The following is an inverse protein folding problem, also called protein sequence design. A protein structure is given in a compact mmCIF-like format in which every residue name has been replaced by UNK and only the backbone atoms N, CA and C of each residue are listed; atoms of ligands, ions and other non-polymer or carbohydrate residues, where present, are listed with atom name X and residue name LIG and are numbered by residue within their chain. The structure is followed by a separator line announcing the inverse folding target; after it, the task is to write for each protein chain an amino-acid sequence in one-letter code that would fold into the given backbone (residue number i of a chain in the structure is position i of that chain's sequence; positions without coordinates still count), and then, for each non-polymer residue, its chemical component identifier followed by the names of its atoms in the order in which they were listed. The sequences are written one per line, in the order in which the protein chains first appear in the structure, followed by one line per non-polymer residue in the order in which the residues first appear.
data_IF_798570131729
#
_entry.id   IF_798570131729
#
_cell.length_a   1.000
_cell.length_b   1.000
_cell.length_c   1.000
_cell.angle_alpha   90.00
_cell.angle_beta   90.00
_cell.angle_gamma   90.00
#
_symmetry.space_group_name_H-M   'P 1'
#
loop_
_entity.id
_entity.type
_entity.pdbx_description
1 polymer ?
#
# COMPACT_ATOMS: atom_id res chain seq x y z
N UNK A 1 -20.61 -9.67 -24.47
CA UNK A 1 -19.78 -9.25 -24.75
C UNK A 1 -17.93 -9.40 -25.04
N UNK A 2 -17.52 -9.00 -25.76
CA UNK A 2 -16.24 -9.63 -26.61
C UNK A 2 -15.29 -8.36 -26.12
N UNK A 3 -14.66 -8.45 -25.25
CA UNK A 3 -13.84 -8.16 -24.01
C UNK A 3 -12.47 -7.82 -25.69
N UNK A 4 -12.28 -6.52 -26.05
CA UNK A 4 -11.46 -5.83 -27.03
C UNK A 4 -10.34 -6.39 -26.41
N UNK A 5 -9.20 -7.27 -26.84
CA UNK A 5 -7.73 -7.31 -26.26
C UNK A 5 -7.04 -6.29 -26.70
N UNK A 6 -6.58 -5.35 -26.09
CA UNK A 6 -5.78 -4.30 -26.23
C UNK A 6 -4.62 -4.47 -26.95
N UNK A 7 -4.38 -4.00 -28.26
CA UNK A 7 -3.27 -4.13 -28.98
C UNK A 7 -2.37 -3.57 -29.10
N UNK A 8 -1.32 -4.31 -28.38
CA UNK A 8 -0.15 -3.06 -28.33
C UNK A 8 1.01 -4.18 -29.26
N UNK A 9 1.33 -3.53 -30.18
CA UNK A 9 2.55 -3.63 -31.34
C UNK A 9 3.70 -4.49 -31.10
N UNK A 10 3.96 -5.66 -31.35
CA UNK A 10 4.98 -6.47 -31.05
C UNK A 10 4.65 -7.31 -30.11
N UNK A 11 3.52 -7.10 -29.32
CA UNK A 11 3.60 -8.16 -28.11
C UNK A 11 1.70 -8.79 -28.25
N UNK A 12 2.16 -9.70 -27.71
CA UNK A 12 0.55 -10.80 -27.72
C UNK A 12 -0.02 -10.66 -26.27
N UNK A 13 -0.92 -9.91 -25.98
CA UNK A 13 -1.32 -9.92 -24.44
C UNK A 13 -2.50 -10.80 -24.36
N UNK A 14 -2.34 -11.54 -23.24
CA UNK A 14 -2.50 -12.96 -22.61
C UNK A 14 -3.98 -12.24 -21.48
N UNK A 15 -3.99 -11.72 -20.92
CA UNK A 15 -4.80 -11.21 -20.29
C UNK A 15 -4.52 -9.85 -19.27
N UNK A 16 -5.42 -9.41 -18.39
CA UNK A 16 -4.96 -8.66 -17.00
C UNK A 16 -4.16 -9.07 -16.34
N UNK A 17 -3.12 -8.56 -15.54
CA UNK A 17 -2.32 -8.93 -14.43
C UNK A 17 -3.38 -8.02 -12.97
N UNK A 18 -3.23 -6.85 -13.52
CA UNK A 18 -3.64 -5.63 -12.37
C UNK A 18 -4.61 -4.47 -12.86
N UNK A 19 -4.80 -3.94 -12.05
CA UNK A 19 -5.75 -2.53 -12.52
C UNK A 19 -5.72 -1.53 -10.76
N UNK A 20 -4.88 -0.46 -11.38
CA UNK A 20 -4.44 0.34 -10.24
C UNK A 20 -5.30 1.65 -10.91
N UNK A 21 -5.26 2.98 -9.79
CA UNK A 21 -5.96 4.06 -10.64
C UNK A 21 -5.62 4.69 -11.38
N UNK A 22 -4.21 4.90 -12.09
CA UNK A 22 -4.01 5.59 -12.82
C UNK A 22 -3.04 4.64 -14.20
N UNK A 23 -3.22 3.57 -13.72
CA UNK A 23 -2.44 2.35 -14.90
C UNK A 23 -3.29 1.00 -14.91
N UNK A 24 -3.32 0.06 -15.59
CA UNK A 24 -3.46 -1.38 -16.06
C UNK A 24 -2.15 -2.40 -16.46
N UNK A 25 -2.02 -3.51 -15.68
CA UNK A 25 -0.87 -3.80 -16.23
C UNK A 25 -1.22 -5.51 -16.85
N UNK A 26 -0.47 -6.02 -17.58
CA UNK A 26 -1.62 -7.01 -18.79
C UNK A 26 -0.06 -8.13 -18.50
N UNK A 27 -0.45 -8.98 -18.56
CA UNK A 27 0.25 -10.20 -19.27
C UNK A 27 0.34 -10.28 -20.71
N UNK A 28 1.86 -10.40 -21.26
CA UNK A 28 1.73 -10.25 -22.58
C UNK A 28 3.16 -11.45 -23.42
N UNK A 29 3.08 -11.72 -24.24
CA UNK A 29 4.93 -12.62 -25.28
C UNK A 29 4.75 -11.49 -25.95
N UNK A 30 6.33 -11.41 -25.62
CA UNK A 30 7.14 -10.33 -26.59
C UNK A 30 7.54 -10.80 -28.29
N UNK A 31 7.08 -10.86 -28.90
CA UNK A 31 6.66 -11.62 -30.25
C UNK A 31 8.36 -11.87 -30.93
N UNK A 32 8.77 -10.81 -31.15
CA UNK A 32 9.92 -11.08 -31.28
C UNK A 32 11.22 -11.45 -30.34
N UNK A 33 11.33 -11.81 -29.22
CA UNK A 33 12.08 -12.85 -28.42
C UNK A 33 11.10 -13.70 -27.90
N UNK A 34 10.11 -14.44 -28.23
CA UNK A 34 9.20 -14.85 -27.67
C UNK A 34 9.09 -15.55 -26.30
N UNK A 35 9.23 -13.96 -25.36
CA UNK A 35 9.26 -14.00 -23.63
C UNK A 35 8.19 -13.16 -23.40
N UNK A 36 7.70 -14.28 -22.03
CA UNK A 36 6.93 -13.41 -21.13
C UNK A 36 7.20 -11.74 -20.39
N UNK A 37 6.40 -11.28 -20.71
CA UNK A 37 6.55 -9.84 -20.42
C UNK A 37 5.64 -9.23 -19.51
N UNK A 38 5.13 -8.51 -18.49
CA UNK A 38 4.06 -7.63 -18.07
C UNK A 38 4.68 -6.06 -18.62
N UNK A 39 2.98 -6.02 -19.16
CA UNK A 39 2.80 -4.09 -19.87
C UNK A 39 2.23 -3.30 -19.10
N UNK A 40 2.89 -2.32 -18.48
CA UNK A 40 1.81 -1.62 -17.32
C UNK A 40 1.82 -0.29 -18.89
N UNK A 41 0.35 -0.11 -18.78
CA UNK A 41 -0.64 0.88 -19.53
C UNK A 41 -1.07 2.27 -19.02
N UNK A 42 -0.70 3.30 -19.39
CA UNK A 42 -1.59 4.54 -18.84
C UNK A 42 -2.95 4.79 -19.29
N UNK A 43 -3.76 4.85 -18.40
CA UNK A 43 -5.44 4.94 -18.35
C UNK A 43 -5.56 6.26 -19.17
N UNK A 44 -5.18 7.20 -19.04
CA UNK A 44 -5.05 8.49 -19.81
C UNK A 44 -3.97 8.84 -20.57
N UNK A 45 -4.07 9.27 -21.82
CA UNK A 45 -2.91 10.12 -22.68
C UNK A 45 -3.32 11.86 -22.78
N UNK A 46 -4.33 12.07 -21.35
CA UNK A 46 -4.42 13.78 -21.16
C UNK A 46 -3.57 14.63 -20.80
N UNK A 47 -2.98 13.71 -19.60
CA UNK A 47 -1.95 14.61 -18.91
C UNK A 47 -0.61 14.25 -18.82
N UNK A 48 -0.47 14.99 -20.39
CA UNK A 48 1.31 15.17 -20.77
C UNK A 48 2.30 15.45 -20.09
N UNK A 49 1.80 15.99 -18.49
CA UNK A 49 3.00 16.39 -17.18
C UNK A 49 3.33 15.12 -16.52
N UNK A 50 2.29 14.63 -16.26
CA UNK A 50 2.38 13.19 -15.81
C UNK A 50 3.23 11.97 -16.67
N UNK A 51 2.68 12.10 -17.94
CA UNK A 51 3.08 10.95 -19.26
C UNK A 51 4.64 11.52 -19.18
N UNK A 52 4.96 12.62 -19.16
CA UNK A 52 6.63 12.65 -19.46
C UNK A 52 7.04 12.29 -18.02
N UNK A 53 6.97 12.70 -16.88
CA UNK A 53 7.80 12.10 -16.07
C UNK A 53 7.60 10.85 -15.34
N UNK A 54 6.34 9.89 -16.06
CA UNK A 54 6.42 8.59 -16.14
C UNK A 54 7.46 8.07 -17.01
N UNK A 55 7.49 8.65 -18.31
CA UNK A 55 8.81 8.30 -19.03
C UNK A 55 10.53 8.23 -18.37
N UNK A 56 10.46 9.12 -18.29
CA UNK A 56 11.75 9.97 -17.76
C UNK A 56 12.09 9.16 -16.49
N UNK A 57 11.24 8.61 -15.82
CA UNK A 57 11.13 7.91 -14.56
C UNK A 57 11.45 6.11 -15.15
N UNK A 58 10.93 5.94 -15.99
CA UNK A 58 10.42 4.68 -16.61
C UNK A 58 12.46 4.72 -17.53
N UNK A 59 12.99 5.51 -17.47
CA UNK A 59 14.45 5.55 -18.46
C UNK A 59 15.51 5.54 -17.40
N UNK A 60 15.12 6.49 -16.29
CA UNK A 60 16.34 6.19 -15.26
C UNK A 60 16.15 4.76 -14.42
N UNK A 61 14.94 4.15 -13.77
CA UNK A 61 14.95 3.08 -14.11
C UNK A 61 15.30 1.49 -14.89
N UNK A 62 15.24 1.62 -16.20
CA UNK A 62 15.91 1.29 -17.23
C UNK A 62 17.47 1.02 -17.29
N UNK A 63 17.82 2.32 -16.90
CA UNK A 63 19.52 2.34 -16.55
C UNK A 63 20.29 1.72 -15.17
N UNK A 64 18.80 1.13 -14.59
CA UNK A 64 19.56 0.13 -13.47
C UNK A 64 20.11 -1.63 -13.51
N UNK A 65 21.09 -1.46 -13.50
CA UNK A 65 20.92 -2.70 -13.72
C UNK A 65 21.59 -3.67 -11.90
N UNK A 66 20.08 -3.98 -11.57
CA UNK A 66 20.22 -4.94 -9.87
C UNK A 66 19.58 -5.95 -10.13
N UNK A 67 19.72 -6.99 -9.65
CA UNK A 67 18.93 -8.35 -9.17
C UNK A 67 17.53 -8.18 -8.43
N UNK A 68 17.27 -6.84 -7.52
CA UNK A 68 16.26 -6.67 -7.13
C UNK A 68 15.58 -5.61 -7.44
N UNK A 69 16.08 -5.09 -8.31
CA UNK A 69 15.16 -4.08 -8.87
C UNK A 69 14.45 -4.47 -10.91
N UNK A 70 13.46 -3.95 -11.17
CA UNK A 70 12.48 -4.39 -11.93
C UNK A 70 13.19 -4.05 -13.15
N UNK A 71 13.42 -5.46 -14.28
CA UNK A 71 14.06 -4.79 -14.97
C UNK A 71 13.24 -4.48 -16.16
N UNK A 72 13.28 -3.29 -17.12
CA UNK A 72 12.49 -2.49 -18.19
C UNK A 72 13.47 -2.73 -19.54
N UNK A 73 12.36 -2.98 -20.49
CA UNK A 73 12.52 -4.07 -21.87
C UNK A 73 11.88 -2.63 -22.76
N UNK A 74 11.21 -1.80 -22.38
CA UNK A 74 10.75 -1.33 -23.38
C UNK A 74 9.60 -0.38 -22.97
N UNK A 75 9.87 0.98 -23.35
CA UNK A 75 8.78 2.03 -23.34
C UNK A 75 7.93 3.18 -24.80
N UNK A 76 6.73 2.60 -24.97
CA UNK A 76 6.28 3.22 -26.28
C UNK A 76 4.87 3.59 -25.87
N UNK A 77 4.61 4.09 -27.34
CA UNK A 77 3.05 4.82 -27.27
C UNK A 77 1.99 4.15 -27.98
N UNK A 78 0.94 3.58 -27.53
CA UNK A 78 0.00 3.13 -28.49
C UNK A 78 -0.66 3.94 -29.30
N UNK A 79 -1.45 3.65 -30.22
CA UNK A 79 -2.02 4.11 -31.53
C UNK A 79 -3.00 5.19 -30.84
N UNK A 80 -3.59 5.21 -29.65
CA UNK A 80 -4.58 6.14 -28.90
C UNK A 80 -3.75 7.29 -28.13
N UNK A 81 -2.62 6.84 -28.14
CA UNK A 81 -1.50 8.10 -27.44
C UNK A 81 -1.12 7.99 -26.23
N UNK A 82 -2.05 6.86 -25.61
CA UNK A 82 -1.58 6.37 -24.17
C UNK A 82 -0.17 5.52 -23.98
N UNK A 83 0.84 5.61 -23.09
CA UNK A 83 1.86 5.32 -23.15
C UNK A 83 1.74 3.89 -22.21
N UNK A 84 3.11 2.99 -22.93
CA UNK A 84 2.91 1.79 -21.98
C UNK A 84 4.69 1.71 -21.89
N UNK A 85 4.41 0.27 -20.71
CA UNK A 85 5.93 0.04 -20.49
C UNK A 85 5.70 -1.18 -20.14
N UNK A 86 7.00 -2.08 -21.30
CA UNK A 86 6.99 -3.29 -20.73
C UNK A 86 7.86 -4.03 -19.62
N UNK A 87 7.92 -4.71 -19.37
CA UNK A 87 9.38 -4.89 -18.00
C UNK A 87 8.76 -6.71 -18.14
N UNK A 88 9.94 -7.11 -17.18
CA UNK A 88 9.98 -8.34 -16.62
C UNK A 88 8.94 -8.66 -16.34
N UNK A 89 8.32 -9.95 -16.43
CA UNK A 89 7.06 -10.43 -15.84
C UNK A 89 8.09 -11.54 -14.72
N UNK A 90 7.37 -10.82 -13.84
CA UNK A 90 7.87 -11.64 -12.45
C UNK A 90 6.35 -13.05 -11.74
N UNK A 91 6.77 -14.20 -12.22
CA UNK A 91 5.71 -15.43 -12.17
C UNK A 91 5.39 -15.40 -10.33
N UNK A 92 6.55 -15.22 -9.40
CA UNK A 92 6.39 -15.50 -8.00
C UNK A 92 5.16 -14.71 -7.31
N UNK A 93 4.58 -13.91 -8.00
CA UNK A 93 3.80 -12.86 -7.24
C UNK A 93 4.29 -11.52 -6.53
N UNK A 94 3.44 -10.87 -5.77
CA UNK A 94 3.81 -9.68 -4.97
C UNK A 94 3.59 -10.56 -3.46
N UNK A 95 4.42 -9.41 -2.50
CA UNK A 95 4.50 -9.74 -0.76
C UNK A 95 3.40 -9.26 -0.22
N UNK A 96 2.48 -8.63 -0.86
CA UNK A 96 1.57 -8.39 -0.33
C UNK A 96 -0.35 -9.31 -0.37
N UNK A 97 0.16 -10.56 -0.94
CA UNK A 97 -0.50 -11.63 -0.83
C UNK A 97 -0.01 -12.56 0.02
N UNK A 98 0.87 -11.82 1.04
CA UNK A 98 0.87 -12.88 2.20
C UNK A 98 0.65 -12.01 3.44
N UNK A 99 0.15 -11.28 2.91
CA UNK A 99 -0.28 -10.92 4.37
C UNK A 99 -0.68 -10.88 5.62
N UNK A 100 -0.83 -10.82 6.92
CA UNK A 100 -1.20 -11.21 7.89
C UNK A 100 -0.29 -12.96 8.24
N UNK A 101 0.88 -13.18 7.48
CA UNK A 101 1.55 -14.46 7.77
C UNK A 101 2.83 -14.01 8.38
N UNK A 102 3.19 -14.61 9.63
CA UNK A 102 4.40 -14.94 9.66
C UNK A 102 5.49 -15.52 8.93
N UNK A 103 6.42 -14.95 8.77
CA UNK A 103 8.00 -14.77 8.10
C UNK A 103 8.65 -15.56 8.58
N UNK A 104 9.75 -16.76 8.77
CA UNK A 104 10.64 -17.24 9.28
C UNK A 104 11.77 -15.89 9.30
N UNK A 105 12.62 -15.66 10.45
CA UNK A 105 13.48 -14.54 10.51
C UNK A 105 14.30 -14.67 9.13
N UNK A 106 14.99 -15.67 8.94
CA UNK A 106 15.93 -15.48 7.94
C UNK A 106 15.19 -15.28 6.09
N UNK A 107 14.00 -15.84 6.50
CA UNK A 107 13.52 -15.03 5.09
C UNK A 107 13.16 -13.87 5.21
N UNK A 108 12.49 -12.93 6.24
CA UNK A 108 12.20 -11.63 5.97
C UNK A 108 13.23 -10.86 6.45
N UNK A 109 14.74 -11.53 6.81
CA UNK A 109 15.74 -10.82 6.81
C UNK A 109 16.64 -10.99 5.01
N UNK A 110 16.22 -12.25 4.25
CA UNK A 110 16.72 -11.99 3.02
C UNK A 110 15.98 -10.89 2.10
N UNK A 111 14.63 -11.21 2.08
CA UNK A 111 13.68 -10.13 1.50
C UNK A 111 14.01 -8.45 1.75
N UNK A 112 14.61 -8.33 2.98
CA UNK A 112 14.47 -7.27 3.70
C UNK A 112 16.21 -6.39 2.79
N UNK A 113 16.83 -7.42 2.78
CA UNK A 113 18.49 -7.56 2.56
C UNK A 113 18.61 -7.56 0.76
N UNK A 114 17.59 -8.11 0.01
CA UNK A 114 16.98 -7.74 -0.96
C UNK A 114 16.90 -5.94 -1.53
N UNK A 115 16.02 -6.27 -1.15
CA UNK A 115 15.42 -4.79 -1.32
C UNK A 115 16.26 -3.53 -0.61
N UNK A 116 16.45 -3.54 0.47
CA UNK A 116 17.84 -2.58 0.52
C UNK A 116 19.03 -2.39 -0.32
N UNK A 117 19.21 -3.82 -1.11
CA UNK A 117 20.56 -3.30 -1.79
C UNK A 117 19.69 -2.77 -2.83
N UNK A 118 18.57 -2.80 -3.40
CA UNK A 118 17.90 -2.49 -4.58
C UNK A 118 17.93 -0.97 -4.15
N UNK A 119 17.09 -0.43 -3.12
CA UNK A 119 17.11 0.75 -3.08
C UNK A 119 18.29 1.64 -3.09
N UNK A 120 19.19 0.92 -2.10
CA UNK A 120 20.85 1.85 -2.11
C UNK A 120 20.86 2.20 -3.95
N UNK A 121 20.76 1.35 -4.81
CA UNK A 121 21.38 1.88 -6.01
C UNK A 121 20.30 3.03 -6.67
N UNK A 122 18.90 2.61 -6.23
CA UNK A 122 17.94 3.76 -6.56
C UNK A 122 18.49 5.42 -5.86
N UNK A 123 18.82 5.21 -4.89
CA UNK A 123 19.27 6.41 -4.06
C UNK A 123 20.57 7.06 -4.64
N UNK A 124 21.73 5.83 -5.03
CA UNK A 124 23.05 6.71 -5.50
C UNK A 124 22.43 7.62 -6.73
N UNK A 125 21.65 7.12 -7.21
CA UNK A 125 21.08 7.90 -8.39
C UNK A 125 20.12 9.62 -8.21
N UNK A 126 20.09 9.81 -6.83
CA UNK A 126 19.58 10.60 -6.68
C UNK A 126 18.00 10.13 -5.97
N UNK A 127 17.75 9.46 -6.58
CA UNK A 127 16.06 8.85 -6.32
C UNK A 127 15.60 8.29 -5.28
N UNK A 128 14.54 8.73 -4.88
CA UNK A 128 13.49 8.12 -3.39
C UNK A 128 12.44 7.63 -4.00
N UNK A 129 12.25 6.23 -4.18
CA UNK A 129 11.30 5.19 -3.90
C UNK A 129 9.74 6.13 -3.76
N UNK A 130 9.30 6.38 -2.84
CA UNK A 130 8.46 6.98 -2.31
C UNK A 130 7.14 6.26 -2.05
N UNK A 131 7.14 4.97 -2.68
CA UNK A 131 6.20 3.90 -2.20
C UNK A 131 6.30 2.41 -2.05
N UNK A 132 7.52 2.07 -1.53
CA UNK A 132 8.01 1.12 -0.84
C UNK A 132 6.43 0.32 0.37
N UNK A 133 6.25 -0.39 -0.42
CA UNK A 133 5.15 -1.60 0.04
C UNK A 133 5.44 -2.71 0.14
N UNK A 134 4.52 -3.78 0.43
CA UNK A 134 4.22 -5.25 0.05
C UNK A 134 3.97 -5.41 -1.37
N UNK A 135 3.01 -4.92 -1.89
CA UNK A 135 2.41 -4.88 -3.48
C UNK A 135 3.36 -4.34 -4.42
N UNK A 136 4.68 -3.38 -4.20
CA UNK A 136 5.34 -3.06 -5.13
C UNK A 136 6.54 -3.91 -5.16
N UNK A 137 6.47 -5.18 -3.87
CA UNK A 137 7.54 -5.85 -4.00
C UNK A 137 7.75 -7.35 -4.22
N UNK A 138 7.80 -7.99 -5.82
CA UNK A 138 7.06 -8.84 -6.37
C UNK A 138 8.44 -9.55 -6.28
N UNK A 139 8.31 -11.73 -6.58
CA UNK A 139 9.18 -12.63 -6.71
C UNK A 139 9.51 -13.12 -8.15
N UNK A 140 10.78 -13.34 -8.42
CA UNK A 140 10.98 -14.59 -9.51
C UNK A 140 10.66 -15.58 -8.99
N UNK A 141 11.05 -16.18 -10.28
CA UNK A 141 10.48 -17.80 -10.08
C UNK A 141 11.39 -18.25 -8.96
N UNK A 142 12.74 -17.68 -8.48
CA UNK A 142 13.91 -18.42 -7.61
C UNK A 142 13.62 -17.89 -6.00
N UNK A 143 12.66 -17.17 -6.27
CA UNK A 143 11.99 -16.76 -4.77
C UNK A 143 13.24 -15.02 -4.61
N UNK A 144 13.67 -14.78 -5.53
CA UNK A 144 14.46 -13.69 -5.35
C UNK A 144 13.49 -12.13 -5.42
N UNK A 145 13.71 -11.17 -4.13
CA UNK A 145 12.43 -10.45 -4.30
C UNK A 145 13.06 -8.76 -4.80
N UNK A 146 12.47 -8.53 -5.80
CA UNK A 146 12.43 -7.47 -6.46
C UNK A 146 11.37 -5.93 -6.73
N UNK A 147 12.35 -5.43 -6.28
CA UNK A 147 11.51 -3.24 -6.20
C UNK A 147 10.98 -3.75 -7.88
N UNK A 148 9.79 -3.03 -7.88
CA UNK A 148 8.86 -2.38 -8.79
C UNK A 148 8.04 -1.05 -8.94
N UNK A 149 7.55 -0.50 -9.72
CA UNK A 149 6.65 0.40 -9.07
C UNK A 149 7.37 1.90 -8.75
N UNK A 150 7.99 2.42 -9.25
CA UNK A 150 9.09 3.40 -8.65
C UNK A 150 7.98 4.70 -8.50
N UNK A 151 7.89 5.21 -7.17
CA UNK A 151 6.44 6.62 -6.99
C UNK A 151 6.39 7.62 -7.42
N UNK A 152 7.48 8.03 -8.87
CA UNK A 152 7.63 9.25 -9.47
C UNK A 152 6.38 9.58 -9.45
N UNK A 153 5.40 9.45 -9.56
CA UNK A 153 3.83 10.17 -10.37
C UNK A 153 3.21 10.84 -8.96
N UNK A 154 3.73 10.31 -7.66
CA UNK A 154 3.31 11.24 -6.88
C UNK A 154 3.88 12.36 -5.91
N UNK A 155 4.95 12.79 -6.95
CA UNK A 155 5.25 14.24 -6.82
C UNK A 155 4.43 15.29 -7.11
N UNK A 156 3.05 14.83 -8.08
CA UNK A 156 1.79 15.43 -8.45
C UNK A 156 0.80 15.70 -7.63
N UNK A 157 0.94 15.03 -6.69
CA UNK A 157 -0.29 14.74 -5.49
C UNK A 157 0.36 16.15 -4.42
N UNK A 158 1.16 16.41 -4.58
CA UNK A 158 1.64 17.65 -3.12
C UNK A 158 1.20 19.03 -4.17
N UNK A 159 1.21 18.98 -5.21
CA UNK A 159 1.48 20.49 -6.20
C UNK A 159 -0.52 20.49 -6.32
N UNK A 160 -0.97 19.16 -6.75
CA UNK A 160 -2.18 19.31 -7.18
C UNK A 160 -3.27 19.85 -6.37
N UNK A 161 -4.22 20.37 -6.78
CA UNK A 161 -5.90 21.28 -6.39
C UNK A 161 -6.56 19.50 -5.66
N UNK A 162 -6.16 17.99 -5.34
CA UNK A 162 -6.42 16.95 -5.17
C UNK A 162 -5.69 17.05 -3.46
N UNK A 163 -4.66 17.34 -3.02
CA UNK A 163 -4.37 17.76 -1.67
C UNK A 163 -4.69 19.05 -0.96
N UNK A 164 -5.55 19.78 -1.27
CA UNK A 164 -6.35 20.91 -1.00
C UNK A 164 -7.72 20.33 -0.29
N UNK A 165 -8.64 19.20 -1.26
CA UNK A 165 -9.15 18.71 -0.48
C UNK A 165 -8.65 17.34 0.34
N UNK A 166 -7.99 17.32 0.74
CA UNK A 166 -7.32 16.11 2.03
C UNK A 166 -7.55 14.48 1.62
N UNK A 167 -7.84 14.28 0.23
CA UNK A 167 -7.59 13.06 -0.50
C UNK A 167 -6.21 12.37 -1.01
N UNK A 168 -5.66 12.34 -0.01
CA UNK A 168 -4.20 11.47 0.01
C UNK A 168 -4.32 10.39 -0.82
N UNK A 169 -4.01 10.61 -2.27
CA UNK A 169 -3.65 8.86 -3.41
C UNK A 169 -2.93 8.00 -3.05
N UNK A 170 -3.37 6.69 -2.25
CA UNK A 170 -2.64 5.75 -2.00
C UNK A 170 -3.18 5.08 -0.55
N UNK A 171 -2.72 3.84 -0.13
CA UNK A 171 -2.63 3.48 0.88
C UNK A 171 -1.54 4.04 2.16
N UNK A 172 -1.87 4.83 3.54
CA UNK A 172 -0.77 5.04 4.13
C UNK A 172 -0.09 4.41 4.78
N UNK A 173 -0.59 3.24 4.70
CA UNK A 173 -0.25 1.78 5.82
C UNK A 173 0.76 1.79 5.74
N UNK A 174 2.40 2.54 4.72
CA UNK A 174 3.37 2.13 4.77
C UNK A 174 4.45 3.66 4.55
N UNK A 175 3.68 4.50 4.56
CA UNK A 175 3.76 5.62 4.81
C UNK A 175 4.35 5.99 5.63
N UNK A 176 5.89 7.00 5.30
CA UNK A 176 6.85 7.61 6.47
C UNK A 176 5.92 8.67 7.11
N UNK A 177 6.43 8.89 8.40
CA UNK A 177 5.74 10.24 9.42
C UNK A 177 6.13 11.92 8.79
N UNK A 178 7.15 11.51 7.56
CA UNK A 178 7.45 12.82 6.87
C UNK A 178 6.53 12.77 5.45
N UNK A 179 6.05 11.70 5.05
CA UNK A 179 5.41 11.58 3.83
C UNK A 179 3.79 11.76 4.50
N UNK A 180 3.16 11.52 5.70
CA UNK A 180 1.77 11.84 6.13
C UNK A 180 2.04 13.41 6.39
N UNK A 181 2.87 14.01 6.63
CA UNK A 181 3.22 15.40 7.12
C UNK A 181 3.38 16.18 5.50
N UNK A 182 3.68 15.63 4.64
CA UNK A 182 3.57 16.32 2.80
C UNK A 182 5.44 17.07 3.61
N UNK A 183 6.11 16.91 4.09
CA UNK A 183 7.57 16.96 4.29
C UNK A 183 8.44 16.38 2.86
N UNK A 184 9.78 17.32 2.82
CA UNK A 184 10.57 16.79 1.93
C UNK A 184 10.93 15.38 2.28
N UNK A 185 11.17 14.68 1.29
CA UNK A 185 11.39 13.07 1.40
C UNK A 185 13.11 12.98 0.73
N UNK A 186 13.46 12.11 1.75
CA UNK A 186 15.01 11.56 1.25
C UNK A 186 14.91 9.92 1.44
N UNK A 187 16.15 9.27 0.96
CA UNK A 187 16.49 7.80 1.52
C UNK A 187 15.88 7.04 2.49
N UNK A 188 15.88 7.95 3.24
CA UNK A 188 15.45 7.59 4.80
C UNK A 188 13.86 7.02 5.25
N UNK A 189 12.99 7.87 4.25
CA UNK A 189 11.83 7.15 4.13
C UNK A 189 11.35 6.18 3.49
N UNK A 190 12.06 5.50 2.51
CA UNK A 190 11.80 4.44 2.14
C UNK A 190 12.41 3.26 2.99
N UNK A 191 13.66 3.69 4.12
CA UNK A 191 13.62 3.24 4.78
C UNK A 191 12.79 2.63 5.96
N UNK A 192 12.56 3.57 6.61
CA UNK A 192 11.07 3.47 7.53
C UNK A 192 10.02 2.62 6.72
N UNK A 193 9.94 2.75 5.34
CA UNK A 193 8.66 1.91 5.02
C UNK A 193 9.32 0.38 4.85
N UNK A 194 10.67 0.36 4.41
CA UNK A 194 10.65 -1.01 4.71
C UNK A 194 10.74 -1.91 6.09
N UNK A 195 11.27 -0.73 6.90
CA UNK A 195 11.43 -1.12 8.54
C UNK A 195 9.85 -1.71 8.54
N UNK A 196 8.53 -1.05 8.30
CA UNK A 196 7.29 -1.25 8.60
C UNK A 196 6.94 -2.33 7.92
N UNK A 197 7.27 -3.06 6.70
CA UNK A 197 7.36 -4.42 6.19
C UNK A 197 7.94 -5.62 6.79
N UNK A 198 9.29 -4.87 7.36
CA UNK A 198 10.16 -5.77 8.23
C UNK A 198 9.32 -6.30 9.16
N UNK A 199 8.53 -5.62 10.21
CA UNK A 199 7.80 -5.41 11.47
C UNK A 199 6.82 -6.41 10.94
N UNK A 200 6.10 -6.13 10.04
CA UNK A 200 4.30 -6.97 9.69
C UNK A 200 5.20 -8.18 9.25
N UNK A 201 6.21 -8.91 8.62
CA UNK A 201 6.53 -10.44 7.85
C UNK A 201 6.67 -10.98 9.61
N UNK A 202 7.63 -10.13 10.61
CA UNK A 202 7.46 -10.83 11.55
C UNK A 202 7.03 -10.82 12.71
N UNK A 203 5.92 -9.92 12.29
CA UNK A 203 4.85 -10.11 13.93
C UNK A 203 3.26 -10.59 13.66
N UNK A 204 3.37 -10.62 12.07
CA UNK A 204 1.94 -11.14 11.15
C UNK A 204 1.05 -9.64 11.06
N UNK A 205 1.67 -8.46 11.62
CA UNK A 205 0.71 -7.71 11.86
C UNK A 205 1.34 -5.65 11.47
N UNK A 206 1.30 -5.15 10.67
CA UNK A 206 1.19 -4.07 10.74
C UNK A 206 0.75 -3.13 11.80
N UNK A 207 1.02 -2.88 12.59
CA UNK A 207 0.27 -2.43 14.32
C UNK A 207 0.07 -0.36 13.89
N UNK A 208 0.42 -0.37 12.90
CA UNK A 208 0.19 1.51 12.28
C UNK A 208 -1.24 1.77 11.26
N UNK A 209 -1.83 0.54 11.15
CA UNK A 209 -2.80 -0.01 10.27
C UNK A 209 -4.16 0.83 11.55
N UNK A 210 -4.77 1.75 10.89
CA UNK A 210 -6.04 1.95 11.46
C UNK A 210 -7.52 1.93 11.51
N UNK A 211 -8.60 2.44 11.87
CA UNK A 211 -9.93 1.99 11.14
C UNK A 211 -9.84 2.68 10.02
N UNK A 212 -9.66 3.71 9.89
CA UNK A 212 -9.79 4.41 8.70
C UNK A 212 -8.46 5.06 8.12
N UNK A 213 -8.05 6.46 7.43
CA UNK A 213 -7.38 6.46 6.17
C UNK A 213 -6.24 7.44 7.23
N UNK A 214 -7.50 8.50 8.03
CA UNK A 214 -6.82 9.80 8.71
C UNK A 214 -5.89 9.01 10.19
N UNK A 215 -6.50 8.10 10.36
CA UNK A 215 -6.17 6.95 11.81
C UNK A 215 -4.79 6.50 11.53
N UNK A 216 -4.54 6.03 10.76
CA UNK A 216 -3.62 5.34 10.01
C UNK A 216 -2.03 6.25 9.59
N UNK A 217 -2.38 7.34 9.39
CA UNK A 217 -1.74 8.49 8.65
C UNK A 217 -1.23 9.16 10.53
N UNK A 218 -2.33 9.44 10.83
CA UNK A 218 -1.79 9.95 13.03
C UNK A 218 -1.03 8.53 14.03
N UNK A 219 -0.95 7.51 13.68
CA UNK A 219 -0.51 6.29 13.51
C UNK A 219 1.06 6.34 13.26
N UNK A 220 1.31 6.56 12.26
CA UNK A 220 2.80 6.61 11.70
C UNK A 220 3.61 7.81 12.55
N UNK A 221 3.31 9.08 12.97
CA UNK A 221 3.35 10.11 13.01
C UNK A 221 3.79 10.47 14.27
N UNK A 222 2.70 9.58 15.53
CA UNK A 222 2.58 9.90 16.85
C UNK A 222 3.31 8.34 17.95
N UNK A 223 2.85 6.79 17.27
CA UNK A 223 2.32 5.72 17.73
C UNK A 223 4.28 5.35 17.82
N UNK A 224 4.45 4.76 18.86
CA UNK A 224 5.55 4.36 18.80
C UNK A 224 5.48 2.85 18.54
N UNK A 225 6.20 2.14 18.07
CA UNK A 225 5.64 0.45 17.31
C UNK A 225 5.95 0.01 18.58
N UNK A 226 5.32 -1.07 18.71
CA UNK A 226 5.11 -2.37 19.48
C UNK A 226 6.35 -3.05 19.20
N UNK A 227 7.54 -2.95 19.59
CA UNK A 227 9.19 -4.28 19.37
C UNK A 227 8.56 -5.41 20.57
N UNK A 228 8.08 -6.16 20.48
CA UNK A 228 7.89 -6.78 21.63
C UNK A 228 9.55 -7.95 21.56
N UNK A 229 9.92 -8.18 22.78
CA UNK A 229 11.24 -8.87 22.76
C UNK A 229 11.34 -10.28 21.97
N UNK A 230 10.20 -10.56 21.50
CA UNK A 230 10.41 -12.03 21.02
C UNK A 230 10.84 -12.01 19.22
N UNK A 231 10.96 -9.97 19.05
CA UNK A 231 11.87 -9.96 17.77
C UNK A 231 13.02 -10.21 17.97
N UNK A 232 13.88 -10.14 19.22
CA UNK A 232 15.29 -10.88 19.19
C UNK A 232 16.01 -9.65 18.85
N UNK A 233 17.13 -10.57 17.58
CA UNK A 233 18.41 -9.17 17.49
C UNK A 233 17.96 -8.06 16.38
N UNK A 234 16.42 -8.51 15.57
CA UNK A 234 15.98 -7.29 15.15
C UNK A 234 15.07 -6.29 15.46
N UNK A 235 14.89 -6.22 16.88
CA UNK A 235 14.66 -4.99 17.85
C UNK A 235 15.24 -3.56 17.96
N UNK A 236 16.54 -3.64 17.53
CA UNK A 236 17.56 -2.44 17.18
C UNK A 236 17.84 -2.09 16.16
N UNK A 237 17.14 -2.95 15.19
CA UNK A 237 17.32 -2.48 13.71
C UNK A 237 16.14 -1.76 13.50
N UNK A 238 14.72 -2.75 13.84
CA UNK A 238 13.81 -1.78 14.11
C UNK A 238 13.32 -0.40 14.51
N UNK A 239 13.76 -0.89 15.67
CA UNK A 239 13.63 0.45 16.68
C UNK A 239 14.43 1.72 15.76
N UNK A 240 15.43 1.79 15.00
CA UNK A 240 16.22 2.65 14.21
C UNK A 240 15.38 3.14 12.86
N UNK A 241 15.06 1.99 12.46
CA UNK A 241 14.54 2.21 10.72
C UNK A 241 13.18 3.09 10.91
N UNK A 242 12.19 2.79 12.26
CA UNK A 242 11.08 3.11 12.96
C UNK A 242 11.15 4.42 13.52
N UNK A 243 12.69 5.08 13.55
CA UNK A 243 12.53 6.50 14.35
C UNK A 243 11.72 7.26 13.32
N UNK A 244 10.48 8.05 14.55
CA UNK A 244 10.00 9.17 13.80
C UNK A 244 10.66 10.03 13.05
N UNK A 245 11.58 10.78 13.86
CA UNK A 245 12.60 11.50 12.68
C UNK A 245 13.64 11.30 12.00
N UNK A 246 13.63 11.17 10.46
CA UNK A 246 14.63 11.11 9.82
C UNK A 246 15.96 10.42 10.20
N UNK A 247 16.95 11.85 11.42
CA UNK A 247 17.80 11.88 11.37
C UNK A 247 18.52 10.66 12.63
N UNK A 248 17.43 9.93 12.98
CA UNK A 248 17.51 9.13 13.66
C UNK A 248 17.72 7.38 13.05
N UNK A 249 17.35 7.82 12.16
CA UNK A 249 17.24 6.32 11.02
C UNK A 249 18.48 5.78 10.86
N UNK A 250 18.65 5.00 10.14
CA UNK A 250 20.00 4.71 9.14
C UNK A 250 20.13 5.90 8.24
N UNK A 251 21.43 6.36 7.91
CA UNK A 251 21.94 7.01 7.03
C UNK A 251 21.21 7.22 5.68
N UNK A 252 21.68 6.17 5.59
CA UNK A 252 21.26 5.10 3.67
C UNK A 252 21.23 3.93 4.01
N UNK A 253 20.75 2.98 2.78
CA UNK A 253 20.35 1.96 2.83
C UNK A 253 21.83 0.78 3.01
N UNK A 254 22.99 1.57 2.73
CA UNK A 254 24.17 0.28 3.05
C UNK A 254 24.67 0.59 4.80
N UNK A 255 24.00 1.51 5.47
CA UNK A 255 24.66 1.60 6.85
C UNK A 255 22.88 0.74 7.19
N UNK A 256 22.27 0.42 6.65
CA UNK A 256 21.14 -0.56 7.11
C UNK A 256 21.75 -1.93 6.94
N UNK A 257 21.74 -2.11 5.65
CA UNK A 257 22.86 -3.23 5.26
C UNK A 257 23.77 -3.79 5.94
N UNK A 258 24.74 -3.14 6.37
CA UNK A 258 25.58 -3.43 7.28
C UNK A 258 25.28 -4.36 8.82
N UNK A 259 24.12 -2.83 9.27
CA UNK A 259 23.28 -3.54 10.55
C UNK A 259 22.66 -4.82 10.30
N UNK A 260 22.18 -4.53 9.42
CA UNK A 260 21.55 -6.45 8.98
C UNK A 260 22.26 -7.46 8.94
N UNK A 261 23.80 -7.27 8.38
CA UNK A 261 24.70 -8.55 8.43
C UNK A 261 24.74 -8.81 9.79
N UNK A 262 25.25 -8.03 10.70
CA UNK A 262 25.39 -8.09 11.92
C UNK A 262 24.11 -8.65 12.83
N UNK A 263 22.90 -8.86 12.51
CA UNK A 263 21.88 -9.65 12.99
C UNK A 263 22.32 -11.18 13.09
N UNK A 264 22.16 -11.40 14.29
CA UNK A 264 22.71 -13.08 14.71
C UNK A 264 21.22 -13.84 14.79
N UNK A 265 20.77 -15.09 14.18
CA UNK A 265 19.68 -15.77 13.91
C UNK A 265 19.54 -16.42 14.75
N UNK A 266 20.77 -17.63 15.45
CA UNK A 266 20.71 -17.94 16.62
C UNK A 266 20.21 -17.97 17.92
N UNK A 267 19.88 -16.41 18.49
CA UNK A 267 19.34 -16.15 19.77
C UNK A 267 17.39 -16.32 19.28
N UNK A 268 17.10 -16.37 18.13
CA UNK A 268 15.77 -16.93 18.21
C UNK A 268 15.55 -18.28 17.70
N UNK A 269 16.13 -18.88 17.63
CA UNK A 269 16.14 -20.47 18.09
C UNK A 269 15.82 -21.10 19.36
N UNK A 270 16.23 -20.21 20.41
CA UNK A 270 16.00 -20.83 21.81
C UNK A 270 14.69 -20.05 21.87
N UNK A 271 13.86 -19.58 21.23
CA UNK A 271 13.00 -18.71 21.82
C UNK A 271 11.54 -19.28 21.18
N UNK A 272 11.77 -20.11 19.94
CA UNK A 272 10.65 -21.18 19.45
C UNK A 272 10.19 -22.28 20.06
N UNK A 273 11.55 -22.65 21.13
CA UNK A 273 11.78 -24.20 21.78
C UNK A 273 10.80 -24.20 22.92
N UNK A 274 9.33 -23.53 22.43
CA UNK A 274 8.50 -24.11 24.13
C UNK A 274 8.22 -25.61 23.81
N UNK A 275 9.07 -26.34 24.78
CA UNK A 275 8.21 -27.85 24.70
C UNK A 275 6.50 -27.70 24.34
N UNK A 276 6.05 -28.43 23.50
CA UNK A 276 4.66 -28.53 23.55
C UNK A 276 4.42 -29.10 24.40
N UNK A 277 3.52 -28.58 25.41
CA UNK A 277 2.74 -29.07 26.85
C UNK A 277 2.58 -29.94 26.15
N UNK A 278 3.10 -31.54 26.67
CA UNK A 278 2.41 -32.71 26.22
C UNK A 278 1.13 -32.93 26.82
N UNK A 279 0.42 -32.98 25.92
CA UNK A 279 -0.99 -33.78 26.33
C UNK A 279 -1.11 -34.77 26.83
N UNK A 280 -1.84 -34.91 27.76
CA UNK A 280 -2.05 -35.46 28.97
C UNK A 280 -2.76 -36.64 28.24
N UNK A 281 -1.79 -38.20 28.37
CA UNK A 281 -2.26 -39.32 27.94
C UNK A 281 -4.12 -39.34 27.81
N UNK A 282 -5.03 -39.77 27.22
CA UNK A 282 -6.10 -40.13 27.62
C UNK A 282 -6.13 -41.11 28.73
N UNK A 283 -6.59 -40.71 29.32
CA UNK A 283 -6.72 -42.01 30.74
C UNK A 283 -8.88 -42.48 30.25
N UNK A 284 -8.26 -43.70 30.26
CA UNK A 284 -9.43 -44.82 29.51
C UNK A 284 -10.76 -44.20 30.10
N UNK A 285 -11.76 -44.61 28.82
CA UNK A 285 -13.26 -43.79 29.31
C UNK A 285 -14.04 -44.40 30.31
N UNK A 286 -14.80 -43.60 31.01
CA UNK A 286 -15.99 -43.74 32.32
C UNK A 286 -16.93 -43.00 31.67
N UNK A 287 -17.83 -44.13 31.50
CA UNK A 287 -19.27 -44.41 30.63
C UNK A 287 -20.21 -43.24 31.69
N UNK A 288 -20.63 -42.68 31.58
CA UNK A 288 -22.15 -41.97 32.19
C UNK A 288 -22.82 -41.11 31.07
N UNK A 289 -24.12 -41.17 30.71
CA UNK A 289 -24.65 -40.42 29.81
C UNK A 289 -25.38 -38.82 30.87
N UNK A 290 -25.21 -37.83 30.60
CA UNK A 290 -26.13 -36.89 31.15
C UNK A 290 -26.41 -35.93 29.94
N UNK A 291 -28.11 -36.10 30.72
CA UNK A 291 -28.45 -34.90 28.68
C UNK A 291 -28.31 -33.92 28.77
N UNK A 292 -27.41 -33.14 28.06
CA UNK A 292 -27.37 -31.85 27.63
C UNK A 292 -28.59 -31.51 27.41
N UNK A 293 -29.53 -30.56 27.76
CA UNK A 293 -29.85 -29.63 27.83
C UNK A 293 -29.93 -28.28 26.47
N UNK A 294 -30.60 -28.85 25.07
CA UNK A 294 -29.96 -27.67 24.19
C UNK A 294 -30.77 -26.30 24.51
N UNK A 295 -29.88 -25.43 25.30
CA UNK A 295 -30.22 -23.61 25.21
C UNK A 295 -30.58 -23.38 23.63
N UNK A 296 -32.08 -23.23 23.54
CA UNK A 296 -31.61 -22.23 21.98
C UNK A 296 -31.26 -21.48 21.73
N UNK A 297 -30.27 -20.92 21.05
CA UNK A 297 -29.47 -19.76 20.40
C UNK A 297 -30.38 -18.74 19.72
N UNK A 298 -31.96 -19.07 19.45
CA UNK A 298 -32.80 -18.49 19.26
C UNK A 298 -33.04 -16.84 19.84
N UNK A 299 -32.81 -16.69 21.08
CA UNK A 299 -33.13 -15.02 21.21
C UNK A 299 -32.16 -14.28 21.36
N UNK A 300 -30.71 -14.59 20.57
CA UNK A 300 -29.29 -13.61 20.81
C UNK A 300 -29.64 -13.28 19.37
N UNK A 301 -29.80 -14.38 18.55
CA UNK A 301 -30.04 -13.99 16.64
C UNK A 301 -31.15 -12.73 16.74
N UNK A 302 -31.56 -13.25 17.22
CA UNK A 302 -33.25 -12.08 16.81
C UNK A 302 -32.87 -10.63 18.05
N UNK A 303 -31.88 -10.62 19.11
CA UNK A 303 -31.84 -9.74 19.98
C UNK A 303 -30.71 -8.52 18.40
N UNK A 304 -29.45 -9.49 17.97
CA UNK A 304 -28.54 -9.11 17.26
C UNK A 304 -29.34 -8.43 15.88
N UNK A 305 -30.35 -9.32 15.28
CA UNK A 305 -30.68 -9.19 13.96
C UNK A 305 -31.99 -7.60 14.04
N UNK A 306 -32.44 -7.29 15.42
CA UNK A 306 -32.87 -5.92 15.88
C UNK A 306 -31.66 -4.66 15.66
N UNK A 307 -30.54 -5.29 16.81
CA UNK A 307 -30.12 -3.85 16.45
C UNK A 307 -29.32 -3.40 14.87
N UNK A 308 -28.84 -4.55 14.08
CA UNK A 308 -28.61 -4.50 12.77
C UNK A 308 -29.47 -3.80 12.16
N UNK A 309 -30.64 -4.02 12.34
CA UNK A 309 -31.85 -2.96 11.78
C UNK A 309 -32.36 -1.68 12.29
N UNK A 310 -32.04 -1.78 13.66
CA UNK A 310 -32.01 0.00 14.14
C UNK A 310 -30.83 0.60 13.91
N UNK A 311 -29.84 0.09 13.27
CA UNK A 311 -28.34 0.56 12.96
C UNK A 311 -28.74 1.21 11.24
N UNK A 312 -28.63 0.23 10.73
CA UNK A 312 -29.34 0.64 9.26
C UNK A 312 -29.93 1.43 9.23
N UNK A 313 -31.40 1.52 10.00
CA UNK A 313 -32.37 2.81 9.81
C UNK A 313 -31.84 4.22 10.45
N UNK A 314 -31.15 3.99 11.15
CA UNK A 314 -30.34 5.51 12.01
C UNK A 314 -29.47 5.44 10.78
N UNK A 315 -28.89 5.18 9.87
CA UNK A 315 -27.54 5.42 9.28
C UNK A 315 -28.10 6.16 7.87
N UNK A 316 -29.82 5.49 7.64
CA UNK A 316 -30.29 5.74 6.59
C UNK A 316 -30.75 7.16 6.93
N UNK A 317 -31.84 7.45 8.03
CA UNK A 317 -32.28 8.76 8.50
C UNK A 317 -31.15 9.75 8.65
N UNK A 318 -30.41 10.13 8.77
CA UNK A 318 -28.90 10.64 8.89
C UNK A 318 -28.30 11.01 7.41
N UNK A 319 -28.56 9.97 6.25
CA UNK A 319 -28.31 10.32 5.13
C UNK A 319 -29.03 11.05 4.55
N UNK A 320 -30.41 10.51 4.65
CA UNK A 320 -31.73 11.53 3.94
C UNK A 320 -31.50 12.87 4.73
N UNK A 321 -31.13 12.88 5.91
CA UNK A 321 -31.07 14.53 6.07
C UNK A 321 -30.02 14.92 5.47
N UNK A 322 -28.69 14.55 5.66
CA UNK A 322 -27.63 15.61 5.12
C UNK A 322 -27.96 16.01 3.45
N UNK A 323 -28.77 14.69 2.68
CA UNK A 323 -29.06 15.09 1.15
C UNK A 323 -29.63 15.93 1.25
N UNK A 324 -31.15 16.37 2.23
CA UNK A 324 -31.77 17.53 2.12
C UNK A 324 -30.89 19.07 2.41
N UNK A 325 -30.16 18.71 3.28
CA UNK A 325 -29.43 19.93 3.85
C UNK A 325 -29.01 20.66 2.67
N UNK A 326 -28.12 19.87 1.71
CA UNK A 326 -27.25 20.10 0.53
C UNK A 326 -27.94 20.80 -0.17
N UNK A 327 -29.41 19.61 -0.68
CA UNK A 327 -30.14 20.33 -1.48
C UNK A 327 -31.06 21.72 -1.06
N UNK A 328 -30.96 21.76 -0.10
CA UNK A 328 -31.40 23.46 0.62
C UNK A 328 -30.11 24.30 -0.01
N UNK A 329 -28.60 24.41 0.73
CA UNK A 329 -27.94 24.85 0.16
C UNK A 329 -27.88 25.20 -1.27
N UNK A 330 -28.11 24.23 -2.63
CA UNK A 330 -27.69 24.11 -3.34
C UNK A 330 -29.21 25.28 -4.61
N UNK A 331 -30.55 25.45 -3.45
CA UNK A 331 -31.31 26.40 -3.96
C UNK A 331 -30.93 27.59 -3.60
N UNK A 332 -30.79 27.40 -2.42
CA UNK A 332 -30.34 29.07 -1.78
C UNK A 332 -28.83 29.86 -2.84
N UNK A 333 -28.17 28.98 -3.42
CA UNK A 333 -27.31 29.06 -3.94
C UNK A 333 -27.81 29.46 -5.31
N UNK A 334 -28.75 28.68 -6.08
CA UNK A 334 -29.59 29.00 -7.33
C UNK A 334 -29.86 30.49 -7.06
N UNK A 335 -30.24 30.52 -6.57
CA UNK A 335 -31.74 32.09 -5.99
C UNK A 335 -30.63 32.89 -5.70
N UNK A 336 -29.58 33.12 -5.17
CA UNK A 336 -28.99 33.97 -5.09
C UNK A 336 -27.99 34.24 -6.11
N UNK A 337 -27.49 33.64 -7.03
CA UNK A 337 -26.91 33.55 -8.40
C UNK A 337 -27.82 34.01 -9.41
N UNK A 338 -29.03 33.96 -9.39
CA UNK A 338 -30.06 34.24 -9.94
C UNK A 338 -30.24 35.96 -9.65
N UNK A 339 -30.34 36.08 -8.76
CA UNK A 339 -30.34 37.80 -8.31
C UNK A 339 -29.01 38.77 -8.66
N UNK A 340 -28.13 37.88 -9.16
CA UNK A 340 -27.22 38.56 -9.44
C UNK A 340 -26.15 38.65 -7.92
N UNK A 341 -25.80 38.42 -7.19
CA UNK A 341 -25.45 38.41 -6.03
C UNK A 341 -24.88 37.04 -6.12
N UNK A 342 -23.22 37.37 -6.54
CA UNK A 342 -21.83 36.54 -6.69
C UNK A 342 -20.93 36.35 -6.07
N UNK A 343 -20.85 37.43 -5.00
CA UNK A 343 -19.64 37.53 -4.53
C UNK A 343 -20.00 38.56 -3.08
N UNK A 344 -20.99 39.61 -3.39
CA UNK A 344 -21.64 40.68 -2.38
C UNK A 344 -23.39 40.46 -2.12
N UNK A 345 -23.58 40.00 -0.84
CA UNK A 345 -22.62 40.87 0.83
C UNK A 345 -21.55 39.24 1.07
N UNK A 346 -20.73 39.14 1.50
CA UNK A 346 -19.78 37.79 1.65
C UNK A 346 -20.40 36.57 2.19
N UNK A 347 -21.62 37.22 3.56
CA UNK A 347 -22.11 36.33 3.81
C UNK A 347 -23.36 35.73 3.37
N UNK A 348 -24.18 36.29 2.04
CA UNK A 348 -25.42 35.63 1.75
C UNK A 348 -25.05 35.93 0.00
N UNK A 349 -23.99 35.67 -0.67
CA UNK A 349 -23.57 35.30 -1.98
C UNK A 349 -23.98 33.99 -2.11
N UNK A 350 -24.23 33.77 -3.44
CA UNK A 350 -24.14 32.55 -4.38
C UNK A 350 -22.64 31.49 -4.07
N UNK A 351 -21.42 32.22 -4.27
CA UNK A 351 -20.38 31.69 -3.82
C UNK A 351 -20.44 30.60 -2.29
N UNK A 352 -20.90 31.74 -1.02
CA UNK A 352 -21.21 31.48 0.05
C UNK A 352 -21.91 30.13 0.55
N UNK A 353 -22.68 30.08 -0.29
CA UNK A 353 -23.69 28.81 -0.29
C UNK A 353 -22.93 27.70 -0.65
N UNK A 354 -22.36 28.03 -1.93
CA UNK A 354 -21.65 27.04 -2.77
C UNK A 354 -20.40 26.09 -2.30
N UNK A 355 -19.74 27.13 -1.87
CA UNK A 355 -18.76 26.68 -0.33
C UNK A 355 -18.93 25.73 0.66
N UNK A 356 -20.40 25.66 1.11
CA UNK A 356 -20.75 24.98 1.87
C UNK A 356 -21.29 23.39 1.89
N UNK A 357 -21.51 23.42 0.59
CA UNK A 357 -21.63 21.96 0.00
C UNK A 357 -20.31 21.19 -0.10
#
# INVERSE_FOLDING_TARGET
MSTTLLEIPGYRVHGQLGKGGMAEVFLATQESLSRKVAIKVLRSAEDETFSQRFIKEAHIVASLNHPSIITIYDIDRLADGRYYLAMEFLPGGDLARHKGELFAPERALQIVRQVASGLAVVHDKGLVHRDVKPANVLFRGDGTAVLTDFGVAKDLDIDSELTQFGVAVGSPAYSSPEQAQCQPLDARSDIYSLGVILLEMLTGNNPFRGGNYTQTVVNHVQMEPPLPDSLGAFRGVLARMLAKKPDERFADCRALLAALDEVELSDLEETQIRPALALPEPAAPVVAPVPRQRRSAMPLLVVLSVLVLIGTLTSAGLYIQQQRQIEALLVQAEQRFAAGQLIEPAQDSAEHYFNQI
#
